data_IF_477271417257
#
_entry.id   IF_477271417257
#
_cell.length_a   1.000
_cell.length_b   1.000
_cell.length_c   1.000
_cell.angle_alpha   90.00
_cell.angle_beta   90.00
_cell.angle_gamma   90.00
#
_symmetry.space_group_name_H-M   'P 1'
#
loop_
_entity.id
_entity.type
_entity.pdbx_description
1 polymer ?
#
# COMPACT_ATOMS: atom_id res chain seq x y z
N UNK A 1 44.93 -3.05 -18.36
CA UNK A 1 44.59 -2.09 -17.81
C UNK A 1 42.79 -2.38 -17.76
N UNK A 2 41.86 -2.54 -16.60
CA UNK A 2 40.62 -2.51 -16.87
C UNK A 2 40.56 -1.61 -15.56
N UNK A 3 40.30 -0.32 -16.59
CA UNK A 3 38.74 0.71 -15.73
C UNK A 3 38.00 0.05 -15.16
N UNK A 4 38.21 0.15 -14.15
CA UNK A 4 36.94 0.30 -12.68
C UNK A 4 36.23 1.06 -13.19
N UNK A 5 35.20 0.77 -13.48
CA UNK A 5 33.70 1.46 -13.52
C UNK A 5 33.72 2.08 -12.08
N UNK A 6 34.04 3.34 -12.14
CA UNK A 6 33.86 3.73 -10.36
C UNK A 6 31.68 4.12 -10.71
N UNK A 7 31.36 3.25 -10.17
CA UNK A 7 29.50 3.34 -9.67
C UNK A 7 29.80 4.84 -9.06
N UNK A 8 29.22 5.98 -10.03
CA UNK A 8 28.94 7.01 -8.74
C UNK A 8 28.19 6.75 -7.83
N UNK A 9 27.91 6.28 -7.16
CA UNK A 9 26.58 6.01 -6.18
C UNK A 9 26.73 5.04 -4.84
N UNK A 10 28.39 4.93 -4.92
CA UNK A 10 28.76 3.93 -3.30
C UNK A 10 29.25 5.15 -2.68
N UNK A 11 28.37 4.76 -1.50
CA UNK A 11 28.49 5.48 0.22
C UNK A 11 29.55 5.08 0.90
N UNK A 12 31.18 5.55 0.58
CA UNK A 12 32.26 5.21 1.12
C UNK A 12 32.10 4.97 2.53
N UNK A 13 32.94 3.79 2.87
CA UNK A 13 32.64 3.57 4.48
C UNK A 13 33.32 4.85 5.60
N UNK A 14 33.00 5.04 6.56
CA UNK A 14 33.66 6.26 7.57
C UNK A 14 34.94 5.58 7.46
N UNK A 15 35.89 4.21 7.53
CA UNK A 15 37.05 3.89 7.73
C UNK A 15 37.51 3.86 6.30
N UNK A 16 37.06 4.35 5.33
CA UNK A 16 38.02 5.13 4.34
C UNK A 16 38.10 6.81 4.53
N UNK A 17 37.04 7.65 5.22
CA UNK A 17 37.20 8.45 5.27
C UNK A 17 38.49 9.14 6.53
N UNK A 18 37.98 7.89 7.58
CA UNK A 18 39.33 7.70 8.33
C UNK A 18 40.76 7.96 7.88
N UNK A 19 40.91 7.15 6.86
CA UNK A 19 41.72 6.80 6.50
C UNK A 19 42.55 7.96 5.91
N UNK A 20 42.07 8.79 5.13
CA UNK A 20 42.15 9.90 4.40
C UNK A 20 42.80 11.24 5.22
N UNK A 21 41.70 11.24 6.25
CA UNK A 21 42.40 12.25 7.51
C UNK A 21 43.52 11.82 7.97
N UNK A 22 43.96 10.40 8.38
CA UNK A 22 45.07 10.50 8.86
C UNK A 22 46.30 10.76 7.85
N UNK A 23 45.73 10.18 6.56
CA UNK A 23 46.97 10.71 5.66
C UNK A 23 47.30 12.20 5.89
N UNK A 24 46.13 13.31 5.76
CA UNK A 24 46.12 14.30 5.60
C UNK A 24 46.99 15.40 6.78
N UNK A 25 46.30 13.93 8.47
CA UNK A 25 47.19 14.53 10.08
C UNK A 25 48.88 14.17 9.66
N UNK A 26 49.37 12.97 8.48
CA UNK A 26 50.50 12.66 8.93
C UNK A 26 50.54 11.09 9.64
N UNK A 27 49.53 10.87 10.03
CA UNK A 27 49.47 9.52 11.43
C UNK A 27 48.76 8.26 10.49
N UNK A 28 49.70 7.59 11.43
CA UNK A 28 49.53 5.60 10.43
C UNK A 28 48.50 5.08 11.51
N UNK A 29 47.95 4.00 11.19
CA UNK A 29 46.93 3.33 12.29
C UNK A 29 47.52 3.11 13.90
N UNK A 30 49.01 2.47 13.39
CA UNK A 30 49.47 2.43 14.99
C UNK A 30 49.44 3.92 15.56
N UNK A 31 49.80 4.83 15.27
CA UNK A 31 49.66 6.49 15.91
C UNK A 31 48.18 6.30 16.44
N UNK A 32 47.03 6.35 15.31
CA UNK A 32 45.99 6.33 15.80
C UNK A 32 45.66 5.62 17.06
N UNK A 33 45.94 4.45 16.66
CA UNK A 33 45.77 3.06 18.02
C UNK A 33 46.21 3.81 19.36
N UNK A 34 47.38 4.01 19.64
CA UNK A 34 48.44 4.49 20.64
C UNK A 34 47.72 5.28 21.52
N UNK A 35 47.10 6.46 20.39
CA UNK A 35 46.75 7.94 21.19
C UNK A 35 45.09 7.55 21.13
N UNK A 36 44.27 6.85 20.76
CA UNK A 36 43.01 6.25 21.13
C UNK A 36 42.99 5.19 22.43
N UNK A 37 44.58 4.43 22.68
CA UNK A 37 44.36 3.14 23.67
C UNK A 37 44.03 2.50 23.21
N UNK A 38 43.38 1.93 22.05
CA UNK A 38 43.40 0.98 21.22
C UNK A 38 43.88 0.32 21.05
N UNK A 39 43.84 -1.20 20.35
CA UNK A 39 44.96 -1.84 19.67
C UNK A 39 44.90 -1.76 18.43
N UNK A 40 46.03 -1.96 17.36
CA UNK A 40 46.07 -1.75 16.20
C UNK A 40 45.03 -2.16 15.15
N UNK A 41 44.93 -3.72 15.74
CA UNK A 41 44.06 -4.53 15.32
C UNK A 41 42.50 -3.67 15.16
N UNK A 42 42.25 -3.28 16.09
CA UNK A 42 40.92 -2.82 16.64
C UNK A 42 40.83 -1.63 15.33
N UNK A 43 41.58 -0.65 15.00
CA UNK A 43 41.40 0.61 14.62
C UNK A 43 41.63 -0.18 12.69
N UNK A 44 42.48 -0.74 12.59
CA UNK A 44 42.63 -1.17 11.06
C UNK A 44 40.91 -2.28 11.07
N UNK A 45 40.66 -2.92 11.62
CA UNK A 45 38.98 -3.18 11.73
C UNK A 45 38.16 -2.14 10.95
N UNK A 46 37.98 -0.79 11.86
CA UNK A 46 37.49 0.07 11.33
C UNK A 46 37.84 0.89 10.39
N UNK A 47 39.34 0.75 10.31
CA UNK A 47 39.43 1.47 8.82
C UNK A 47 39.17 0.52 7.51
N UNK A 48 38.91 -0.86 6.91
CA UNK A 48 38.43 -1.84 6.52
C UNK A 48 37.32 -2.17 6.25
N UNK A 49 36.01 -1.22 7.43
CA UNK A 49 34.73 -1.13 7.47
C UNK A 49 34.36 -3.13 7.87
N UNK A 50 35.69 -3.54 8.67
CA UNK A 50 35.29 -4.67 9.38
C UNK A 50 34.48 -4.34 10.98
N UNK A 51 34.45 -3.30 11.41
CA UNK A 51 34.04 -2.71 12.70
C UNK A 51 33.30 -1.66 12.40
N UNK A 52 32.13 -1.38 13.19
CA UNK A 52 31.49 -0.42 13.22
C UNK A 52 31.86 0.66 13.75
N UNK A 53 32.03 1.94 13.74
CA UNK A 53 32.20 2.79 14.46
C UNK A 53 31.27 3.42 15.77
N UNK A 54 31.55 2.99 16.81
CA UNK A 54 30.60 3.07 18.01
C UNK A 54 30.39 4.70 18.81
N UNK A 55 29.40 4.71 19.37
CA UNK A 55 29.72 6.24 19.91
C UNK A 55 30.98 6.47 21.09
N UNK A 56 31.52 5.43 21.57
CA UNK A 56 32.63 5.46 22.08
C UNK A 56 34.06 5.83 21.44
N UNK A 57 33.89 4.55 20.06
CA UNK A 57 35.05 5.05 19.59
C UNK A 57 34.81 6.66 18.62
N UNK A 58 33.39 7.05 18.34
CA UNK A 58 33.86 7.65 17.50
C UNK A 58 34.44 9.01 18.34
N UNK A 59 33.77 9.20 19.95
CA UNK A 59 34.60 10.12 20.94
C UNK A 59 35.81 10.11 20.74
N UNK A 60 36.52 9.09 21.45
CA UNK A 60 37.61 8.77 20.88
C UNK A 60 38.97 9.27 19.51
N UNK A 61 37.75 8.75 18.80
CA UNK A 61 37.96 9.66 17.16
C UNK A 61 38.08 11.56 16.78
N UNK A 62 37.14 11.99 17.69
CA UNK A 62 36.54 13.38 17.59
C UNK A 62 38.14 14.05 18.75
N UNK A 63 38.49 13.01 19.85
CA UNK A 63 39.40 13.83 20.23
C UNK A 63 41.22 13.27 19.78
N UNK A 64 41.05 13.04 18.96
CA UNK A 64 42.21 12.60 17.98
C UNK A 64 42.31 13.19 16.66
N UNK A 65 41.36 13.51 16.17
CA UNK A 65 41.15 14.58 14.50
C UNK A 65 40.43 15.46 14.59
N UNK A 66 40.32 15.92 15.39
CA UNK A 66 38.75 17.13 15.57
C UNK A 66 37.66 17.12 15.17
N UNK A 67 37.71 16.34 14.67
CA UNK A 67 35.86 15.13 13.60
C UNK A 67 35.07 15.26 15.02
N UNK A 68 33.71 15.91 15.12
CA UNK A 68 32.56 15.89 15.80
C UNK A 68 32.54 14.22 15.77
N UNK A 69 32.44 13.74 17.28
CA UNK A 69 31.29 12.91 17.38
C UNK A 69 30.00 12.46 16.29
N UNK A 70 29.19 13.38 16.14
CA UNK A 70 27.80 13.69 15.19
C UNK A 70 28.31 13.16 13.87
N UNK A 71 29.31 13.25 13.43
CA UNK A 71 29.84 13.24 11.93
C UNK A 71 30.29 11.78 11.89
N UNK A 72 30.94 11.47 13.14
CA UNK A 72 31.26 9.97 12.49
C UNK A 72 30.05 9.26 12.76
N UNK A 73 29.19 9.09 13.21
CA UNK A 73 27.77 8.82 13.53
C UNK A 73 26.90 8.93 12.42
N UNK A 74 26.94 9.70 12.16
CA UNK A 74 25.72 10.01 11.04
C UNK A 74 27.14 8.96 9.73
N UNK A 75 27.87 9.04 9.48
CA UNK A 75 28.69 8.59 8.18
C UNK A 75 28.63 6.71 8.74
N UNK A 76 28.47 6.62 9.75
CA UNK A 76 28.28 5.33 9.73
C UNK A 76 26.90 4.61 9.81
N UNK A 77 26.00 5.73 10.23
CA UNK A 77 24.61 5.21 9.96
C UNK A 77 24.15 5.14 8.61
N UNK A 78 25.09 6.18 7.73
CA UNK A 78 24.94 6.32 6.19
C UNK A 78 25.02 5.17 5.50
N UNK A 79 26.15 4.72 5.84
CA UNK A 79 26.71 3.38 5.33
C UNK A 79 25.82 2.31 5.50
N UNK A 80 25.84 2.05 6.77
CA UNK A 80 24.92 0.85 7.15
C UNK A 80 23.76 0.97 6.17
N UNK A 81 22.86 1.96 6.55
CA UNK A 81 21.55 1.69 5.17
C UNK A 81 21.99 1.45 3.90
N UNK A 82 22.81 2.08 3.85
CA UNK A 82 23.64 2.01 2.35
C UNK A 82 23.82 -0.20 2.04
N UNK A 83 24.87 -0.51 2.51
CA UNK A 83 25.29 -1.62 2.86
C UNK A 83 23.91 -3.06 2.73
N UNK A 84 22.94 -2.44 3.72
CA UNK A 84 21.81 -3.04 4.15
C UNK A 84 20.78 -2.97 3.29
N UNK A 85 20.76 -1.80 2.26
CA UNK A 85 19.62 -1.97 1.00
C UNK A 85 20.72 -2.87 0.15
N UNK A 86 21.80 -2.71 -0.12
CA UNK A 86 21.90 -3.44 -1.53
C UNK A 86 22.36 -5.32 -0.62
N UNK A 87 22.80 -5.57 0.85
CA UNK A 87 22.16 -6.65 1.18
C UNK A 87 20.68 -7.34 0.60
N UNK A 88 19.33 -6.77 0.68
CA UNK A 88 18.33 -7.02 0.91
C UNK A 88 18.23 -6.98 -0.66
N UNK A 89 18.45 -5.93 -1.29
CA UNK A 89 18.33 -6.05 -2.79
C UNK A 89 18.71 -7.25 -3.58
N UNK A 90 19.63 -7.65 -3.32
CA UNK A 90 20.35 -9.12 -3.93
C UNK A 90 19.49 -10.47 -3.41
N UNK A 91 19.19 -10.04 -1.98
CA UNK A 91 18.09 -11.36 -1.41
C UNK A 91 16.99 -11.51 -1.75
N UNK A 92 16.25 -10.43 -2.79
CA UNK A 92 15.01 -10.17 -3.23
C UNK A 92 15.26 -10.44 -5.18
N UNK A 93 16.55 -10.75 -5.76
CA UNK A 93 16.59 -10.92 -6.80
C UNK A 93 16.02 -12.03 -6.98
N UNK A 94 16.63 -12.98 -6.04
CA UNK A 94 16.22 -14.66 -6.05
C UNK A 94 14.67 -14.73 -6.09
N UNK A 95 13.80 -13.73 -5.49
CA UNK A 95 12.38 -13.74 -5.46
C UNK A 95 11.34 -13.22 -6.72
N UNK A 96 12.13 -13.17 -7.53
CA UNK A 96 11.43 -12.25 -9.03
C UNK A 96 10.45 -13.17 -9.41
N UNK A 97 10.09 -14.32 -9.23
CA UNK A 97 9.13 -14.68 -9.86
C UNK A 97 7.99 -14.77 -8.95
N UNK A 98 7.64 -14.00 -7.40
CA UNK A 98 6.83 -13.77 -6.62
C UNK A 98 5.81 -12.45 -7.92
N UNK A 99 6.82 -10.90 -8.31
CA UNK A 99 6.69 -9.83 -9.08
C UNK A 99 5.68 -10.22 -9.61
N UNK A 100 6.47 -11.58 -10.70
CA UNK A 100 5.14 -12.05 -12.14
C UNK A 100 4.10 -12.52 -11.68
N UNK A 101 3.73 -12.62 -10.44
CA UNK A 101 2.46 -13.15 -10.06
C UNK A 101 1.26 -12.02 -9.90
N UNK A 102 1.61 -11.10 -9.98
CA UNK A 102 1.04 -9.74 -9.91
C UNK A 102 0.59 -9.42 -11.61
N UNK A 103 -0.27 -8.38 -11.28
CA UNK A 103 -0.83 -8.01 -12.75
C UNK A 103 -0.29 -7.21 -13.17
N UNK A 104 0.50 -6.99 -14.33
CA UNK A 104 1.23 -5.95 -15.43
C UNK A 104 0.84 -4.68 -15.05
N UNK A 105 -0.63 -4.61 -15.52
CA UNK A 105 -1.04 -3.69 -15.35
C UNK A 105 -1.04 -2.50 -14.14
N UNK A 106 -0.71 -3.14 -13.08
CA UNK A 106 -0.24 -2.30 -11.94
C UNK A 106 1.23 -1.40 -12.16
N UNK A 107 2.03 -1.94 -12.97
CA UNK A 107 3.14 -0.88 -13.42
C UNK A 107 2.99 -0.17 -14.18
N UNK A 108 1.89 0.02 -15.16
CA UNK A 108 1.37 0.51 -16.13
C UNK A 108 0.13 1.79 -15.90
N UNK A 109 -0.26 1.65 -14.65
CA UNK A 109 -1.08 2.26 -13.79
C UNK A 109 -0.43 3.24 -12.86
N UNK A 110 0.76 3.14 -12.73
CA UNK A 110 1.73 3.60 -11.74
C UNK A 110 1.26 3.43 -10.23
N UNK A 111 0.41 2.46 -9.69
CA UNK A 111 0.16 2.12 -8.52
C UNK A 111 1.40 2.25 -7.71
N UNK A 112 2.25 1.45 -7.88
CA UNK A 112 3.82 1.14 -8.46
C UNK A 112 4.28 2.29 -8.37
N UNK A 113 4.58 3.54 -7.21
CA UNK A 113 5.57 3.88 -7.39
C UNK A 113 7.00 3.53 -7.86
N UNK A 114 7.69 3.95 -9.09
CA UNK A 114 8.76 3.85 -9.49
C UNK A 114 9.71 4.03 -8.48
N UNK A 115 11.19 3.75 -7.83
CA UNK A 115 12.02 4.53 -7.41
C UNK A 115 12.51 5.65 -8.01
N UNK A 116 13.58 6.31 -7.56
CA UNK A 116 13.92 7.65 -7.66
C UNK A 116 14.93 7.03 -9.00
N UNK A 117 15.64 6.01 -8.50
CA UNK A 117 16.52 4.99 -8.76
C UNK A 117 16.03 4.45 -10.25
N UNK A 118 16.94 3.97 -11.42
CA UNK A 118 16.44 3.49 -12.11
C UNK A 118 16.94 1.59 -11.99
N UNK A 119 17.85 1.70 -11.01
CA UNK A 119 18.45 0.26 -10.61
C UNK A 119 17.01 -0.55 -9.42
N UNK A 120 16.00 0.55 -8.85
CA UNK A 120 14.94 -0.09 -8.24
C UNK A 120 13.96 0.01 -8.82
N UNK A 121 13.72 -0.01 -10.39
CA UNK A 121 12.60 -0.41 -11.48
C UNK A 121 12.83 -1.95 -11.21
N UNK A 122 13.72 -2.82 -11.60
CA UNK A 122 13.84 -4.75 -11.59
C UNK A 122 13.53 -4.79 -10.01
N UNK A 123 13.51 -4.02 -9.09
CA UNK A 123 13.71 -4.35 -8.05
C UNK A 123 12.52 -4.83 -7.23
N UNK A 124 12.21 -5.72 -5.80
CA UNK A 124 10.99 -5.92 -5.83
C UNK A 124 10.59 -4.90 -4.83
N UNK A 125 11.55 -4.18 -4.22
CA UNK A 125 10.88 -2.94 -3.32
C UNK A 125 9.72 -2.10 -3.46
N UNK A 126 9.77 -1.27 -4.73
CA UNK A 126 8.71 -0.80 -5.06
C UNK A 126 7.16 -1.36 -4.58
N UNK A 127 7.18 -2.37 -4.64
CA UNK A 127 5.84 -3.56 -4.97
C UNK A 127 5.78 -3.92 -3.26
N UNK A 128 6.73 -4.21 -2.77
CA UNK A 128 6.76 -4.35 -1.23
C UNK A 128 5.89 -3.39 -0.36
N UNK A 129 6.98 -1.96 -1.01
CA UNK A 129 6.29 -0.58 -0.52
C UNK A 129 4.66 -0.30 -0.52
N UNK A 130 4.08 -1.04 -2.04
CA UNK A 130 3.13 -0.20 -2.29
C UNK A 130 2.37 -1.16 -1.11
N UNK A 131 2.33 -2.93 -1.18
CA UNK A 131 1.56 -3.26 -0.13
C UNK A 131 2.12 -3.06 1.30
N UNK A 132 3.26 -2.47 1.73
CA UNK A 132 3.71 -2.01 3.29
C UNK A 132 3.79 -3.28 3.36
N UNK A 133 4.36 -3.74 3.62
CA UNK A 133 4.80 -5.08 3.72
C UNK A 133 6.74 -5.52 3.63
N UNK A 134 7.23 -6.07 4.28
CA UNK A 134 8.97 -6.03 4.69
C UNK A 134 9.09 -7.27 3.70
N UNK A 135 8.57 -8.09 3.09
CA UNK A 135 8.95 -9.10 2.26
C UNK A 135 7.78 -10.02 1.56
N UNK A 136 8.06 -10.94 0.97
CA UNK A 136 7.22 -11.64 0.10
C UNK A 136 6.25 -12.76 1.09
N UNK A 137 6.92 -13.38 2.27
CA UNK A 137 6.73 -14.25 2.58
C UNK A 137 5.68 -13.01 3.98
N UNK A 138 6.00 -11.90 4.12
CA UNK A 138 5.30 -11.46 4.94
C UNK A 138 3.86 -10.71 4.68
N UNK A 139 3.60 -10.84 2.99
CA UNK A 139 3.26 -10.91 2.18
C UNK A 139 1.71 -11.56 2.10
N UNK A 140 2.69 -13.05 2.41
CA UNK A 140 1.89 -13.94 2.35
C UNK A 140 1.25 -14.32 3.27
N UNK A 141 1.41 -13.95 4.71
CA UNK A 141 0.97 -13.81 6.36
C UNK A 141 0.38 -13.11 6.47
N UNK A 142 -0.24 -11.59 5.99
CA UNK A 142 -0.62 -10.63 5.55
C UNK A 142 -1.70 -10.69 5.13
N UNK A 143 -1.70 -11.00 4.00
CA UNK A 143 -3.00 -11.06 2.96
C UNK A 143 -3.63 -12.57 2.93
N UNK A 144 -2.96 -13.48 2.82
CA UNK A 144 -3.04 -15.42 3.48
C UNK A 144 -3.98 -15.55 4.51
N UNK A 145 -3.29 -15.43 5.76
CA UNK A 145 -3.55 -15.52 6.95
C UNK A 145 -4.09 -14.99 7.75
N UNK A 146 -3.99 -13.29 7.78
CA UNK A 146 -4.86 -12.72 8.64
C UNK A 146 -5.93 -11.34 8.03
N UNK A 147 -5.81 -11.05 7.39
CA UNK A 147 -6.84 -10.12 6.55
C UNK A 147 -7.57 -10.40 5.64
N UNK A 148 -7.26 -11.19 5.00
CA UNK A 148 -8.02 -11.91 3.80
C UNK A 148 -8.68 -13.30 4.43
N UNK A 149 -8.47 -13.77 4.93
CA UNK A 149 -9.14 -15.06 5.62
C UNK A 149 -10.11 -15.30 6.49
N UNK A 150 -9.71 -14.00 7.39
CA UNK A 150 -10.94 -13.80 8.26
C UNK A 150 -11.58 -12.72 7.71
N UNK A 151 -11.26 -12.21 7.09
CA UNK A 151 -12.24 -10.81 6.68
C UNK A 151 -13.39 -11.79 5.21
N UNK A 152 -12.18 -12.73 4.62
CA UNK A 152 -13.67 -13.35 3.35
C UNK A 152 -13.46 -14.98 3.52
N UNK A 153 -13.27 -15.71 4.35
CA UNK A 153 -13.26 -16.81 5.08
C UNK A 153 -12.87 -17.75 3.69
N UNK A 154 -11.87 -17.23 3.02
CA UNK A 154 -11.97 -18.23 1.50
C UNK A 154 -10.03 -18.38 1.59
N UNK A 155 -9.99 -19.47 1.47
CA UNK A 155 -8.17 -19.58 0.84
C UNK A 155 -7.85 -18.87 -0.30
N UNK A 156 -6.86 -18.50 -0.24
CA UNK A 156 -5.96 -18.03 -1.44
C UNK A 156 -6.05 -18.62 -2.96
N UNK A 157 -6.36 -19.63 -2.38
CA UNK A 157 -6.62 -20.63 -3.39
C UNK A 157 -7.23 -21.36 -4.14
N UNK A 158 -8.44 -20.83 -3.84
CA UNK A 158 -9.77 -20.45 -4.20
C UNK A 158 -10.45 -19.62 -4.91
N UNK A 159 -9.74 -18.10 -4.86
CA UNK A 159 -9.82 -17.19 -5.46
C UNK A 159 -9.02 -17.31 -6.94
N UNK A 160 -9.89 -16.45 -8.09
CA UNK A 160 -9.17 -16.73 -9.32
C UNK A 160 -7.83 -15.96 -10.03
N UNK A 161 -7.83 -15.01 -8.98
CA UNK A 161 -6.69 -14.09 -9.07
C UNK A 161 -6.56 -13.74 -7.35
N UNK A 162 -5.52 -13.90 -6.35
CA UNK A 162 -5.23 -13.00 -5.39
C UNK A 162 -4.80 -11.80 -5.14
N UNK A 163 -3.94 -12.12 -6.17
CA UNK A 163 -2.53 -11.06 -6.22
C UNK A 163 -3.71 -9.77 -6.81
N UNK A 164 -4.26 -9.91 -7.73
CA UNK A 164 -5.02 -8.67 -8.45
C UNK A 164 -6.06 -8.05 -7.52
N UNK A 165 -6.44 -8.92 -6.57
CA UNK A 165 -7.79 -8.61 -5.92
C UNK A 165 -7.29 -8.23 -4.44
N UNK A 166 -5.53 -8.42 -4.17
CA UNK A 166 -4.94 -7.36 -3.02
C UNK A 166 -4.52 -6.22 -3.13
N UNK A 167 -4.14 -6.22 -4.55
CA UNK A 167 -3.83 -5.00 -5.26
C UNK A 167 -5.12 -3.87 -5.40
N UNK A 168 -6.03 -4.47 -5.94
CA UNK A 168 -7.05 -3.96 -5.61
C UNK A 168 -7.36 -2.75 -4.02
N UNK A 169 -7.85 -4.19 -3.54
CA UNK A 169 -7.76 -3.92 -2.28
C UNK A 169 -6.79 -2.73 -1.53
N UNK A 170 -5.62 -3.11 -1.88
CA UNK A 170 -4.61 -1.97 -1.39
C UNK A 170 -4.69 -0.51 -1.95
N UNK A 171 -4.73 -0.59 -2.76
CA UNK A 171 -5.54 0.82 -3.69
C UNK A 171 -6.27 1.68 -3.20
N UNK A 172 -7.46 0.70 -2.57
CA UNK A 172 -8.79 1.98 -1.80
C UNK A 172 -7.85 2.18 -0.73
N UNK A 173 -7.22 1.31 0.06
CA UNK A 173 -6.57 1.70 1.70
C UNK A 173 -5.35 3.15 1.04
N UNK A 174 -4.89 2.92 0.01
CA UNK A 174 -3.99 4.22 -0.24
C UNK A 174 -4.63 5.45 -0.19
N UNK A 175 -5.94 5.43 -1.30
CA UNK A 175 -6.97 6.57 -1.50
C UNK A 175 -7.67 6.86 -0.39
N UNK A 176 -7.72 5.68 0.80
CA UNK A 176 -8.39 6.22 1.67
C UNK A 176 -7.84 7.13 2.74
N UNK A 177 -6.09 6.76 2.66
CA UNK A 177 -5.09 7.40 3.55
C UNK A 177 -5.08 8.57 3.01
N UNK A 178 -5.20 9.11 1.53
CA UNK A 178 -5.24 10.11 1.20
C UNK A 178 -6.29 11.27 1.43
N UNK A 179 -7.21 10.93 2.02
CA UNK A 179 -8.58 11.69 2.42
C UNK A 179 -9.25 10.85 3.11
N UNK A 180 -8.58 11.82 4.50
CA UNK A 180 -8.94 11.26 6.13
C UNK A 180 -10.82 12.03 6.00
N UNK A 181 -11.58 11.17 6.57
CA UNK A 181 -12.65 11.35 7.23
C UNK A 181 -12.46 11.59 8.60
N UNK A 182 -14.18 12.03 9.10
CA UNK A 182 -14.09 11.61 10.45
C UNK A 182 -14.68 10.98 10.88
N UNK A 183 -14.39 10.11 11.96
CA UNK A 183 -14.29 8.95 12.60
C UNK A 183 -15.56 8.96 13.38
N UNK A 184 -16.50 7.99 12.90
CA UNK A 184 -18.28 8.60 14.00
C UNK A 184 -18.14 6.52 14.13
N UNK A 185 -18.38 6.75 15.19
CA UNK A 185 -19.43 5.16 15.46
C UNK A 185 -20.08 4.56 14.82
N UNK A 186 -20.18 3.38 14.92
CA UNK A 186 -21.52 2.25 13.70
C UNK A 186 -22.64 2.86 14.85
N UNK A 187 -23.07 3.20 15.54
CA UNK A 187 -24.38 3.52 15.82
C UNK A 187 -24.92 4.99 15.14
N UNK A 188 -23.49 5.82 15.10
CA UNK A 188 -24.17 7.19 14.54
C UNK A 188 -24.05 6.99 13.20
N UNK A 189 -23.28 6.27 12.34
CA UNK A 189 -23.37 5.71 11.15
C UNK A 189 -24.92 5.39 10.80
N UNK A 190 -25.10 4.14 11.24
CA UNK A 190 -26.13 3.49 11.05
C UNK A 190 -27.15 4.69 11.34
N UNK A 191 -27.51 5.16 11.99
CA UNK A 191 -28.22 6.48 12.60
C UNK A 191 -28.51 7.57 11.07
N UNK A 192 -27.51 7.97 10.59
CA UNK A 192 -27.44 8.85 9.78
C UNK A 192 -27.62 8.21 8.04
N UNK A 193 -27.19 7.31 8.22
CA UNK A 193 -27.59 6.15 7.29
C UNK A 193 -29.20 6.10 6.56
N UNK A 194 -29.73 5.31 7.57
CA UNK A 194 -31.12 5.27 7.85
C UNK A 194 -32.22 6.37 7.41
N UNK A 195 -31.83 7.83 8.06
CA UNK A 195 -32.45 8.75 7.64
C UNK A 195 -31.66 9.40 6.44
N UNK A 196 -30.38 9.03 5.51
CA UNK A 196 -30.35 9.86 4.28
C UNK A 196 -30.93 8.23 3.39
N UNK A 197 -31.20 7.27 3.59
CA UNK A 197 -31.76 6.65 2.19
C UNK A 197 -32.46 6.83 1.50
N UNK A 198 -33.53 7.62 1.40
CA UNK A 198 -34.52 8.20 1.03
C UNK A 198 -33.84 9.36 -0.20
N UNK A 199 -33.14 9.63 0.27
CA UNK A 199 -32.70 10.53 -0.62
C UNK A 199 -30.77 9.79 -1.92
N UNK A 200 -30.66 8.99 -1.31
CA UNK A 200 -29.45 7.89 -1.82
C UNK A 200 -30.67 7.30 -2.89
N UNK A 201 -31.86 6.92 -2.44
CA UNK A 201 -32.57 6.36 -3.43
C UNK A 201 -33.37 6.89 -4.89
N UNK A 202 -33.67 8.42 -4.31
CA UNK A 202 -34.14 9.35 -5.15
C UNK A 202 -32.49 10.10 -6.01
N UNK A 203 -31.30 9.95 -5.67
CA UNK A 203 -30.37 10.10 -6.26
C UNK A 203 -30.08 9.00 -7.28
N UNK A 204 -30.27 7.55 -7.00
CA UNK A 204 -30.40 6.39 -7.98
C UNK A 204 -31.21 7.12 -9.26
N UNK A 205 -32.34 7.06 -8.87
CA UNK A 205 -33.53 7.21 -9.59
C UNK A 205 -33.39 8.27 -10.72
N UNK A 206 -32.88 9.22 -9.98
CA UNK A 206 -31.64 10.33 -11.34
C UNK A 206 -31.52 10.29 -11.79
N UNK A 207 -30.19 9.12 -11.63
CA UNK A 207 -29.27 8.12 -12.22
C UNK A 207 -28.86 7.45 -12.98
N UNK A 208 -29.71 6.62 -13.62
CA UNK A 208 -29.83 5.16 -13.91
C UNK A 208 -29.37 5.03 -15.40
N UNK A 209 -29.12 6.11 -16.17
CA UNK A 209 -28.64 5.86 -16.96
C UNK A 209 -26.88 6.05 -17.02
N UNK A 210 -26.18 5.28 -18.00
CA UNK A 210 -24.55 5.25 -18.18
C UNK A 210 -24.29 6.99 -18.81
N UNK A 211 -23.81 8.06 -18.45
CA UNK A 211 -23.52 8.81 -19.23
C UNK A 211 -22.43 8.43 -20.78
N UNK A 212 -23.24 8.89 -22.31
CA UNK A 212 -22.74 8.95 -23.54
C UNK A 212 -20.95 8.35 -23.62
N UNK A 213 -20.58 7.76 -23.77
CA UNK A 213 -19.01 7.77 -24.38
C UNK A 213 -18.21 8.17 -24.81
N UNK A 214 -18.72 9.52 -24.77
CA UNK A 214 -17.96 10.88 -25.31
C UNK A 214 -17.84 11.42 -23.72
N UNK A 215 -18.40 11.54 -22.83
CA UNK A 215 -18.75 12.28 -21.68
C UNK A 215 -17.42 11.20 -20.80
N UNK A 216 -17.03 10.16 -21.11
CA UNK A 216 -16.28 9.95 -20.10
C UNK A 216 -14.93 10.31 -20.23
N UNK A 217 -14.24 11.16 -19.53
CA UNK A 217 -13.49 11.97 -19.65
C UNK A 217 -12.22 11.14 -19.32
N UNK A 218 -11.32 10.28 -19.08
CA UNK A 218 -10.36 8.97 -18.66
C UNK A 218 -9.03 10.23 -19.04
N UNK A 219 -9.14 10.86 -17.80
CA UNK A 219 -8.01 11.30 -17.15
C UNK A 219 -6.68 10.21 -16.61
N UNK A 220 -6.12 9.95 -17.34
CA UNK A 220 -4.91 9.20 -17.25
C UNK A 220 -3.55 10.08 -16.28
N UNK A 221 -4.16 10.61 -14.62
CA UNK A 221 -3.27 10.94 -13.84
C UNK A 221 -3.22 9.71 -12.73
N UNK A 222 -2.39 10.07 -11.79
CA UNK A 222 -1.79 8.90 -10.90
C UNK A 222 -3.23 9.21 -9.62
N UNK A 223 -3.74 9.99 -10.08
CA UNK A 223 -4.16 10.82 -8.69
C UNK A 223 -5.97 10.36 -9.07
N UNK A 224 -6.11 10.99 -10.30
CA UNK A 224 -7.86 10.83 -10.89
C UNK A 224 -8.25 9.40 -11.51
N UNK A 225 -8.95 8.85 -10.72
CA UNK A 225 -9.55 7.92 -11.22
C UNK A 225 -11.09 7.80 -11.64
N UNK A 226 -10.96 7.69 -13.01
CA UNK A 226 -12.43 8.16 -13.62
C UNK A 226 -13.38 7.64 -13.38
N UNK A 227 -14.26 8.86 -12.47
CA UNK A 227 -14.99 8.99 -11.96
C UNK A 227 -16.22 9.91 -12.59
N UNK A 228 -17.38 9.70 -13.11
CA UNK A 228 -18.24 10.27 -13.79
C UNK A 228 -19.18 11.14 -12.74
N UNK A 229 -20.24 11.92 -13.02
CA UNK A 229 -20.45 13.30 -12.18
C UNK A 229 -21.79 11.94 -11.45
N UNK A 230 -21.80 10.98 -11.39
CA UNK A 230 -22.71 9.87 -10.52
C UNK A 230 -22.31 9.68 -9.74
N UNK A 231 -20.82 8.89 -9.94
CA UNK A 231 -19.57 8.67 -9.05
C UNK A 231 -19.48 9.41 -8.05
N UNK A 232 -19.40 10.75 -8.43
CA UNK A 232 -19.13 11.83 -7.51
C UNK A 232 -19.42 12.23 -6.65
N UNK A 233 -21.48 12.49 -6.89
CA UNK A 233 -22.72 12.95 -6.10
C UNK A 233 -22.42 11.85 -5.17
N UNK A 234 -22.39 10.60 -5.77
CA UNK A 234 -22.61 9.25 -4.98
C UNK A 234 -21.31 9.49 -3.62
N UNK A 235 -20.43 9.54 -3.72
CA UNK A 235 -19.67 9.59 -3.24
C UNK A 235 -19.57 11.06 -2.00
N UNK A 236 -19.97 12.35 -2.89
CA UNK A 236 -20.58 13.54 -1.54
C UNK A 236 -21.68 13.07 -0.57
N UNK A 237 -22.52 12.25 -1.26
CA UNK A 237 -23.45 11.94 -0.45
C UNK A 237 -23.12 11.01 0.68
N UNK A 238 -22.73 10.08 0.42
CA UNK A 238 -22.20 9.17 1.54
C UNK A 238 -21.45 9.78 2.18
N UNK A 239 -19.94 10.63 2.26
CA UNK A 239 -19.42 11.31 2.86
C UNK A 239 -20.12 11.64 3.89
N UNK A 240 -21.41 12.80 3.47
CA UNK A 240 -22.10 13.31 4.53
C UNK A 240 -22.40 12.58 6.09
N UNK A 241 -22.99 10.95 5.35
CA UNK A 241 -23.34 10.31 6.28
C UNK A 241 -22.31 9.50 7.46
N UNK A 242 -20.90 9.81 7.03
CA UNK A 242 -19.73 9.20 7.34
C UNK A 242 -19.65 7.64 6.60
N UNK A 243 -19.91 7.30 5.44
CA UNK A 243 -19.21 6.39 4.45
C UNK A 243 -18.41 6.95 3.57
N UNK A 244 -17.54 6.30 3.49
CA UNK A 244 -16.50 6.27 2.59
C UNK A 244 -16.71 5.15 0.94
N UNK A 245 -17.23 6.22 0.01
CA UNK A 245 -17.36 5.02 -1.35
C UNK A 245 -15.96 5.49 -2.02
N UNK A 246 -15.49 4.23 -2.89
CA UNK A 246 -14.77 4.91 -3.52
C UNK A 246 -14.85 3.64 -5.14
N UNK A 247 -14.45 4.37 -6.45
CA UNK A 247 -14.39 4.15 -7.47
C UNK A 247 -13.21 3.20 -7.97
N UNK A 248 -12.32 2.53 -8.03
CA UNK A 248 -11.26 1.83 -7.93
C UNK A 248 -11.27 0.66 -9.02
N UNK A 249 -10.32 1.44 -9.80
CA UNK A 249 -10.05 0.95 -11.45
C UNK A 249 -9.78 -0.67 -11.09
N UNK A 250 -10.49 -2.02 -11.57
CA UNK A 250 -10.06 -3.18 -11.36
C UNK A 250 -9.55 -3.63 -12.41
N UNK A 251 -8.79 -5.03 -12.15
CA UNK A 251 -8.07 -5.66 -13.00
C UNK A 251 -8.61 -6.62 -13.67
N UNK A 252 -8.65 -7.20 -15.04
CA UNK A 252 -9.47 -8.08 -15.95
C UNK A 252 -9.45 -8.95 -15.15
N UNK A 253 -8.71 -9.97 -14.74
CA UNK A 253 -8.85 -11.29 -13.96
C UNK A 253 -9.74 -11.09 -12.39
N UNK A 254 -9.84 -9.87 -12.20
CA UNK A 254 -10.62 -9.75 -10.99
C UNK A 254 -11.74 -9.76 -11.00
N UNK A 255 -11.98 -10.74 -10.74
CA UNK A 255 -14.11 -10.63 -10.71
C UNK A 255 -14.83 -10.06 -9.65
N UNK A 256 -14.12 -9.17 -9.16
CA UNK A 256 -15.22 -8.43 -7.80
C UNK A 256 -15.81 -7.56 -8.40
N UNK A 257 -16.79 -6.95 -8.10
CA UNK A 257 -17.73 -6.01 -8.15
C UNK A 257 -17.50 -5.01 -7.43
N UNK A 258 -17.55 -4.98 -5.98
CA UNK A 258 -17.86 -4.16 -4.93
C UNK A 258 -16.95 -5.21 -3.80
N UNK A 259 -16.98 -4.35 -2.45
CA UNK A 259 -16.22 -4.66 -1.17
C UNK A 259 -16.94 -3.52 -0.27
N UNK A 260 -17.21 -4.33 0.85
CA UNK A 260 -17.70 -3.34 1.87
C UNK A 260 -16.37 -4.06 2.97
N UNK A 261 -15.69 -3.15 4.03
CA UNK A 261 -15.30 -2.90 5.23
C UNK A 261 -15.11 -1.87 5.62
N UNK A 262 -15.00 -2.06 7.29
CA UNK A 262 -14.47 -1.15 7.93
C UNK A 262 -12.81 -0.88 7.93
N UNK A 263 -12.34 0.67 7.94
CA UNK A 263 -10.96 0.53 7.73
C UNK A 263 -10.78 1.79 8.66
N UNK A 264 -9.89 1.46 8.92
CA UNK A 264 -8.97 2.93 10.48
C UNK A 264 -10.68 3.61 10.50
N UNK A 265 -11.71 2.72 11.15
CA UNK A 265 -13.03 3.04 11.61
C UNK A 265 -13.77 4.01 10.84
N UNK A 266 -13.95 3.78 9.57
CA UNK A 266 -14.40 4.18 8.69
C UNK A 266 -15.25 3.40 7.97
N UNK A 267 -16.40 3.16 8.06
CA UNK A 267 -16.97 2.03 6.96
C UNK A 267 -16.75 2.38 5.04
N UNK A 268 -16.00 1.70 5.24
CA UNK A 268 -15.67 1.80 3.66
C UNK A 268 -16.29 0.70 2.42
N UNK A 269 -16.81 1.52 1.29
CA UNK A 269 -17.60 0.57 -0.27
C UNK A 269 -16.51 1.17 -0.94
N UNK A 270 -15.95 -0.11 -1.48
CA UNK A 270 -14.76 0.16 -2.64
C UNK A 270 -15.89 -0.78 -3.78
N UNK A 271 -16.13 -0.07 -4.86
CA UNK A 271 -16.39 -0.51 -6.31
C UNK A 271 -15.70 -0.40 -7.30
N UNK A 272 -15.29 -1.36 -8.29
CA UNK A 272 -14.71 -0.87 -9.43
C UNK A 272 -15.54 -0.21 -10.40
N UNK A 273 -14.38 0.75 -11.34
CA UNK A 273 -14.97 1.51 -12.21
C UNK A 273 -15.53 1.39 -13.51
N UNK A 274 -15.76 0.19 -13.53
CA UNK A 274 -16.17 -0.45 -14.94
C UNK A 274 -17.48 -1.25 -15.36
N UNK A 275 -18.08 -0.54 -14.74
CA UNK A 275 -19.77 -1.20 -14.62
C UNK A 275 -19.89 -1.25 -15.85
N UNK A 276 -20.89 -2.16 -16.80
CA UNK A 276 -21.32 -2.05 -17.94
C UNK A 276 -22.64 -1.61 -18.29
N UNK A 277 -23.58 -1.68 -17.19
CA UNK A 277 -24.87 -1.10 -17.11
C UNK A 277 -24.97 -0.15 -15.57
N UNK A 278 -25.38 0.53 -15.43
CA UNK A 278 -25.74 1.05 -14.14
C UNK A 278 -26.13 0.58 -13.29
N UNK A 279 -27.67 -0.21 -13.88
CA UNK A 279 -28.57 -1.21 -12.86
C UNK A 279 -27.32 -2.52 -11.75
N UNK A 280 -26.09 -2.85 -12.63
CA UNK A 280 -25.05 -4.00 -11.74
C UNK A 280 -24.24 -2.47 -10.81
N UNK A 281 -24.06 -1.56 -11.08
CA UNK A 281 -23.26 -0.33 -10.01
C UNK A 281 -24.31 -0.11 -8.77
N UNK A 282 -25.43 -0.07 -9.15
CA UNK A 282 -26.74 0.23 -7.94
C UNK A 282 -26.86 -0.78 -7.19
N UNK A 283 -27.03 -1.88 -7.96
CA UNK A 283 -27.59 -3.56 -7.07
C UNK A 283 -25.93 -3.83 -6.43
N UNK A 284 -24.85 -3.27 -6.89
CA UNK A 284 -23.49 -3.71 -6.65
C UNK A 284 -23.60 -2.96 -5.24
N UNK A 285 -23.58 -1.41 -4.98
CA UNK A 285 -23.67 0.05 -4.26
C UNK A 285 -24.91 -0.62 -3.06
N UNK A 286 -26.04 -1.06 -3.26
CA UNK A 286 -26.81 -0.83 -2.16
C UNK A 286 -27.22 -2.58 -1.21
N UNK A 287 -26.22 -3.57 -2.14
CA UNK A 287 -25.74 -5.07 -1.58
C UNK A 287 -25.02 -4.29 -0.32
N UNK A 288 -23.33 -3.51 -0.90
CA UNK A 288 -22.55 -3.25 0.01
C UNK A 288 -23.27 -2.30 1.45
N UNK A 289 -23.92 -1.47 1.02
CA UNK A 289 -24.72 -0.21 1.70
C UNK A 289 -25.64 -1.58 2.88
N UNK A 290 -25.90 -2.80 2.47
CA UNK A 290 -26.62 -3.32 3.44
C UNK A 290 -25.61 -3.56 4.53
N UNK A 291 -24.54 -4.57 4.02
CA UNK A 291 -23.55 -5.06 4.92
C UNK A 291 -23.28 -3.69 6.03
N UNK A 292 -23.30 -2.32 5.98
CA UNK A 292 -22.92 -0.93 6.51
C UNK A 292 -24.05 -0.47 7.66
N UNK A 293 -25.20 -1.41 7.73
CA UNK A 293 -26.40 -1.24 8.07
C UNK A 293 -26.89 -2.25 8.55
N UNK A 294 -26.35 -3.35 8.48
CA UNK A 294 -27.01 -5.14 9.45
C UNK A 294 -25.73 -5.34 10.31
N UNK A 295 -24.47 -5.39 9.08
CA UNK A 295 -23.50 -6.46 9.87
C UNK A 295 -22.35 -5.87 10.51
N UNK A 296 -22.64 -4.81 10.12
CA UNK A 296 -21.22 -4.01 11.56
C UNK A 296 -19.67 -4.32 11.10
N UNK A 297 -19.10 -3.45 12.11
CA UNK A 297 -17.25 -3.66 12.03
C UNK A 297 -17.24 -5.01 11.68
N UNK A 298 -17.19 -6.27 12.08
CA UNK A 298 -17.12 -7.71 11.96
C UNK A 298 -16.92 -8.33 10.49
N UNK A 299 -16.13 -7.83 9.44
CA UNK A 299 -16.12 -8.71 8.35
C UNK A 299 -15.68 -7.69 7.23
N UNK A 300 -15.24 -8.24 6.31
CA UNK A 300 -15.34 -8.08 4.95
C UNK A 300 -16.21 -8.31 4.29
N UNK A 301 -16.95 -7.88 3.35
CA UNK A 301 -17.92 -8.85 2.59
C UNK A 301 -16.89 -8.29 0.77
N UNK A 302 -17.76 -9.47 0.16
CA UNK A 302 -17.66 -9.34 -1.15
C UNK A 302 -18.02 -9.81 -2.26
N UNK A 303 -18.30 -8.83 -2.93
CA UNK A 303 -19.63 -9.60 -3.72
C UNK A 303 -19.59 -10.02 -5.67
N UNK A 304 -20.00 -10.99 -5.66
CA UNK A 304 -19.33 -11.72 -7.30
C UNK A 304 -18.76 -12.88 -6.84
N UNK A 305 -17.60 -13.46 -5.59
CA UNK A 305 -16.92 -14.29 -5.96
C UNK A 305 -18.36 -15.64 -5.22
N UNK A 306 -18.37 -16.33 -5.84
CA UNK A 306 -19.54 -18.04 -5.93
C UNK A 306 -18.57 -18.81 -4.27
N UNK A 307 -18.67 -17.90 -3.50
CA UNK A 307 -18.93 -18.13 -1.77
C UNK A 307 -19.45 -17.63 -1.05
N UNK A 308 -20.72 -18.32 -1.18
CA UNK A 308 -22.18 -18.04 -0.22
C UNK A 308 -21.76 -19.01 0.60
N UNK A 309 -20.90 -19.50 1.00
CA UNK A 309 -20.86 -21.21 2.07
C UNK A 309 -20.96 -20.75 3.84
N UNK A 310 -20.61 -19.37 4.08
CA UNK A 310 -20.15 -19.34 5.32
C UNK A 310 -21.53 -18.06 6.00
N UNK A 311 -22.02 -17.75 5.36
CA UNK A 311 -23.64 -16.79 6.11
C UNK A 311 -24.23 -16.49 4.78
N UNK A 312 -24.89 -17.77 4.43
CA UNK A 312 -26.10 -17.51 3.68
C UNK A 312 -27.00 -16.40 3.73
N UNK A 313 -27.41 -16.34 5.12
CA UNK A 313 -28.52 -15.64 5.65
C UNK A 313 -28.55 -14.11 5.38
N UNK A 314 -26.75 -13.59 5.27
CA UNK A 314 -26.43 -12.39 5.15
C UNK A 314 -26.28 -11.58 3.95
N UNK A 315 -26.22 -12.39 3.45
CA UNK A 315 -25.81 -12.44 1.75
C UNK A 315 -27.12 -12.19 1.19
N UNK A 316 -28.29 -12.80 1.45
CA UNK A 316 -29.69 -13.10 1.07
C UNK A 316 -30.64 -11.85 1.88
N UNK A 317 -29.96 -11.11 3.25
CA UNK A 317 -30.29 -9.85 3.71
C UNK A 317 -30.08 -8.75 2.78
N UNK A 318 -28.71 -8.69 2.39
CA UNK A 318 -28.28 -8.15 1.45
C UNK A 318 -28.50 -7.46 -0.25
N UNK A 319 -28.88 -9.13 -0.51
CA UNK A 319 -29.78 -9.12 -1.61
C UNK A 319 -30.95 -8.82 -1.54
N UNK A 320 -31.90 -8.96 -0.21
CA UNK A 320 -33.16 -8.05 -0.74
C UNK A 320 -33.01 -6.88 -0.40
N UNK A 321 -32.23 -6.42 0.65
CA UNK A 321 -31.91 -5.05 0.91
C UNK A 321 -31.94 -4.26 -0.67
N UNK A 322 -30.60 -4.77 -1.12
CA UNK A 322 -30.74 -4.25 -2.26
C UNK A 322 -31.88 -3.99 -3.49
N UNK A 323 -32.59 -5.00 -4.00
CA UNK A 323 -33.28 -5.64 -4.94
C UNK A 323 -34.92 -4.21 -4.31
N UNK A 324 -34.88 -4.37 -3.22
CA UNK A 324 -35.95 -3.12 -2.70
C UNK A 324 -35.35 -1.69 -3.05
N UNK A 325 -34.36 -1.32 -2.67
CA UNK A 325 -33.89 -0.19 -3.41
C UNK A 325 -33.75 -0.06 -4.59
N UNK A 326 -33.41 -0.90 -5.08
CA UNK A 326 -33.52 -0.61 -6.74
C UNK A 326 -34.81 -0.74 -6.93
N UNK A 327 -35.84 -1.39 -6.33
CA UNK A 327 -37.33 -0.96 -7.14
C UNK A 327 -37.66 0.43 -5.90
N UNK A 328 -37.76 0.47 -5.67
CA UNK A 328 -38.30 1.89 -5.01
C UNK A 328 -37.32 2.83 -5.60
N UNK A 329 -36.36 3.18 -6.95
CA UNK A 329 -35.50 3.49 -7.43
C UNK A 329 -36.15 3.43 -8.57
N UNK A 330 -37.10 2.79 -9.51
CA UNK A 330 -38.25 2.27 -10.57
C UNK A 330 -36.97 1.68 -11.39
N UNK A 331 -36.09 0.86 -10.74
CA UNK A 331 -34.99 -0.21 -11.72
C UNK A 331 -36.08 -0.89 -11.98
N UNK A 332 -36.17 -2.22 -13.09
CA UNK A 332 -37.24 -3.40 -13.65
C UNK A 332 -36.36 -4.04 -12.81
N UNK A 333 -37.31 -5.01 -11.92
CA UNK A 333 -36.96 -6.25 -10.99
C UNK A 333 -36.01 -7.38 -12.10
#
# INVERSE_FOLDING_TARGET
MNEKKIELWCVPSPGFELAEKLEEMGLDANDLAARMGYTPKAVNDILQAKCRITPESALSLEMVTDIPVDYWLRRQMAYDAFVTRERVKKSLENQSLWKKSFPVELDVRNWVRKGADKADEKSLMPLLKFFAVASPQAWDGYYDKAQLKVAFRISLAEMKDPYATSAWIRRGEILSDLDPMEKLGQPAVRKRLKAALPEIIAFAAANKKLPKREKRITYWTPEAEVVDDCMTGLQALCRKIGIRVLFVQNFKSSPIHGMYRWYKDVPLIQLHDRFKKRETMWFTFFHELAHVLYHGKKGICLQNIEITHNYPEKEDEANCFAQKCMLEAGFDA
#
